data_IF_040231723167
#
_entry.id   IF_040231723167
#
_cell.length_a   1.000
_cell.length_b   1.000
_cell.length_c   1.000
_cell.angle_alpha   90.00
_cell.angle_beta   90.00
_cell.angle_gamma   90.00
#
_symmetry.space_group_name_H-M   'P 1'
#
loop_
_entity.id
_entity.type
_entity.pdbx_description
1 polymer ?
#
# COMPACT_ATOMS: atom_id res chain seq x y z
N UNK A 1 22.73 -12.37 52.04
CA UNK A 1 23.50 -12.67 50.92
C UNK A 1 22.74 -13.64 49.61
N UNK A 2 22.27 -12.84 48.63
CA UNK A 2 22.23 -13.64 47.26
C UNK A 2 22.26 -12.36 46.19
N UNK A 3 23.12 -12.61 45.70
CA UNK A 3 23.28 -11.50 44.44
C UNK A 3 22.30 -12.62 43.07
N UNK A 4 21.19 -11.49 42.80
CA UNK A 4 20.70 -12.17 41.53
C UNK A 4 21.39 -11.35 40.50
N UNK A 5 22.71 -11.79 39.68
CA UNK A 5 22.95 -10.89 38.52
C UNK A 5 22.13 -11.37 37.94
N UNK A 6 21.53 -10.36 37.15
CA UNK A 6 20.82 -10.24 35.96
C UNK A 6 21.64 -10.41 34.22
N UNK A 7 22.34 -11.02 34.12
CA UNK A 7 23.26 -11.47 33.00
C UNK A 7 22.73 -10.96 31.73
N UNK A 8 23.28 -9.87 31.51
CA UNK A 8 23.30 -8.91 30.10
C UNK A 8 23.09 -10.35 28.96
N UNK A 9 21.96 -10.49 28.54
CA UNK A 9 21.69 -12.00 27.88
C UNK A 9 21.76 -11.30 26.25
N UNK A 10 22.81 -11.12 25.66
CA UNK A 10 23.39 -10.58 24.31
C UNK A 10 22.75 -11.17 23.19
N UNK A 11 22.02 -12.64 23.39
CA UNK A 11 21.92 -13.69 22.45
C UNK A 11 20.96 -13.81 21.93
N UNK A 12 19.83 -13.25 22.42
CA UNK A 12 18.28 -12.96 21.84
C UNK A 12 18.08 -12.99 20.19
N UNK A 13 18.03 -14.17 19.51
CA UNK A 13 18.05 -13.60 18.34
C UNK A 13 16.71 -12.71 17.53
N UNK A 14 15.77 -12.26 18.75
CA UNK A 14 15.01 -11.53 17.87
C UNK A 14 15.54 -10.02 17.88
N UNK A 15 16.73 -9.79 18.06
CA UNK A 15 17.25 -8.39 18.17
C UNK A 15 18.58 -8.16 17.08
N UNK A 16 17.86 -8.53 15.85
CA UNK A 16 18.44 -8.13 14.75
C UNK A 16 17.54 -7.19 14.36
N UNK A 17 18.32 -5.80 14.65
CA UNK A 17 18.15 -4.37 14.21
C UNK A 17 18.51 -4.58 12.58
N UNK A 18 17.22 -4.17 12.03
CA UNK A 18 17.73 -4.15 10.10
C UNK A 18 18.66 -2.69 10.59
N UNK A 19 19.54 -2.63 9.41
CA UNK A 19 20.05 -1.17 8.98
C UNK A 19 20.13 -0.98 8.01
N UNK A 20 20.61 0.46 7.59
CA UNK A 20 20.33 0.87 6.29
C UNK A 20 21.37 0.45 5.07
N UNK A 21 22.46 -0.04 5.81
CA UNK A 21 23.56 -1.08 5.28
C UNK A 21 23.15 -2.20 4.55
N UNK A 22 22.00 -3.01 5.56
CA UNK A 22 21.79 -3.98 5.03
C UNK A 22 19.95 -4.09 4.09
N UNK A 23 19.39 -2.41 4.27
CA UNK A 23 18.56 -2.30 3.13
C UNK A 23 19.14 -1.64 1.60
N UNK A 24 20.72 -1.07 1.53
CA UNK A 24 21.33 -0.81 0.68
C UNK A 24 21.73 -2.32 0.18
N UNK A 25 21.90 -2.91 0.85
CA UNK A 25 22.36 -4.54 0.24
C UNK A 25 21.37 -5.13 -0.78
N UNK A 26 19.70 -4.92 0.03
CA UNK A 26 18.95 -5.58 -0.74
C UNK A 26 18.26 -4.41 -2.08
N UNK A 27 18.96 -3.62 -2.17
CA UNK A 27 18.37 -2.90 -3.06
C UNK A 27 19.65 -3.44 -3.96
N UNK A 28 20.84 -3.23 -4.04
CA UNK A 28 21.65 -3.91 -5.18
C UNK A 28 21.32 -5.08 -5.50
N UNK A 29 21.20 -5.99 -4.30
CA UNK A 29 20.36 -7.85 -5.07
C UNK A 29 19.36 -7.55 -5.75
N UNK A 30 18.41 -6.24 -5.94
CA UNK A 30 16.91 -6.14 -6.37
C UNK A 30 17.33 -5.88 -7.59
N UNK A 31 18.55 -4.66 -8.12
CA UNK A 31 18.83 -4.62 -9.06
C UNK A 31 19.61 -5.30 -9.53
N UNK A 32 20.15 -6.47 -9.65
CA UNK A 32 20.94 -7.29 -10.20
C UNK A 32 19.96 -8.32 -10.65
N UNK A 33 18.88 -8.56 -10.16
CA UNK A 33 17.50 -9.33 -10.51
C UNK A 33 16.31 -8.78 -11.15
N UNK A 34 16.44 -7.32 -11.12
CA UNK A 34 15.43 -7.15 -11.89
C UNK A 34 15.04 -6.76 -13.76
N UNK A 35 15.92 -7.31 -14.24
CA UNK A 35 15.92 -6.95 -15.80
C UNK A 35 15.06 -7.95 -16.33
N UNK A 36 14.46 -9.02 -15.63
CA UNK A 36 13.21 -9.97 -16.24
C UNK A 36 12.00 -9.29 -15.99
N UNK A 37 11.64 -8.62 -15.61
CA UNK A 37 10.45 -7.42 -15.41
C UNK A 37 9.81 -6.83 -16.59
N UNK A 38 8.70 -6.77 -17.01
CA UNK A 38 8.29 -5.48 -17.91
C UNK A 38 7.60 -4.08 -16.97
N UNK A 39 7.78 -3.06 -17.35
CA UNK A 39 7.22 -2.14 -16.58
C UNK A 39 5.43 -1.89 -17.44
N UNK A 40 4.49 -2.00 -16.87
CA UNK A 40 3.34 -1.88 -16.95
C UNK A 40 3.24 -0.85 -18.08
N UNK A 41 2.53 -0.97 -19.10
CA UNK A 41 2.32 -0.18 -20.38
C UNK A 41 0.81 0.02 -21.16
N UNK A 42 -0.33 -0.21 -20.50
CA UNK A 42 -1.52 -0.18 -20.53
C UNK A 42 -1.61 0.79 -20.50
N UNK A 43 -1.36 1.98 -20.06
CA UNK A 43 -1.63 3.33 -20.20
C UNK A 43 -0.42 4.58 -20.26
N UNK A 44 -0.13 5.31 -21.39
CA UNK A 44 1.19 6.28 -21.42
C UNK A 44 1.44 6.54 -19.99
N UNK A 45 1.25 7.04 -19.10
CA UNK A 45 1.29 7.26 -17.75
C UNK A 45 2.10 6.54 -17.08
N UNK A 46 2.42 5.49 -16.94
CA UNK A 46 2.39 3.85 -16.31
C UNK A 46 3.91 3.34 -17.19
N UNK A 47 4.32 3.35 -18.47
CA UNK A 47 4.92 3.60 -19.66
C UNK A 47 6.26 4.36 -19.22
N UNK A 48 6.36 5.29 -18.53
CA UNK A 48 7.61 6.59 -18.49
C UNK A 48 8.54 5.73 -17.15
N UNK A 49 7.85 5.04 -16.39
CA UNK A 49 8.18 4.48 -15.06
C UNK A 49 10.33 3.99 -15.37
N UNK A 50 11.31 4.49 -14.78
CA UNK A 50 12.49 3.71 -15.70
C UNK A 50 12.48 2.16 -14.87
N UNK A 51 12.64 1.71 -15.35
CA UNK A 51 12.68 -0.02 -14.99
C UNK A 51 14.00 -0.71 -13.78
N UNK A 52 14.93 0.59 -13.88
CA UNK A 52 16.20 0.53 -12.77
C UNK A 52 15.61 1.48 -11.58
N UNK A 53 14.52 2.07 -11.72
CA UNK A 53 13.93 2.95 -9.93
C UNK A 53 13.71 1.69 -9.49
N UNK A 54 14.55 1.58 -7.97
CA UNK A 54 14.13 0.56 -7.13
C UNK A 54 14.04 1.41 -5.72
N UNK A 55 13.57 1.46 -5.15
CA UNK A 55 13.68 1.93 -3.50
C UNK A 55 12.73 1.16 -2.64
N UNK A 56 13.44 1.37 -0.66
CA UNK A 56 12.99 0.13 0.29
C UNK A 56 12.92 1.16 1.48
N UNK A 57 11.99 1.14 1.84
CA UNK A 57 11.56 2.24 3.07
C UNK A 57 11.34 0.96 4.51
N UNK A 58 11.84 0.97 5.40
CA UNK A 58 11.20 0.63 6.62
C UNK A 58 10.68 1.83 7.86
N UNK A 59 10.05 1.57 7.93
CA UNK A 59 9.00 2.39 9.34
C UNK A 59 8.94 1.55 10.80
N UNK A 60 9.90 2.04 12.01
CA UNK A 60 9.77 1.18 13.09
C UNK A 60 8.52 1.67 13.58
N UNK A 61 8.27 0.77 14.77
CA UNK A 61 6.72 1.51 15.49
C UNK A 61 7.32 2.74 16.33
N UNK A 62 8.70 3.12 16.57
CA UNK A 62 8.96 4.29 17.79
C UNK A 62 9.11 5.81 16.15
N UNK A 63 8.47 5.52 15.11
CA UNK A 63 8.46 6.24 13.63
C UNK A 63 10.02 6.38 13.86
N UNK A 64 11.23 5.34 13.78
CA UNK A 64 12.47 5.45 13.03
C UNK A 64 12.29 5.26 11.62
N UNK A 65 12.57 5.87 10.61
CA UNK A 65 12.45 5.39 9.43
C UNK A 65 14.12 4.94 8.68
N UNK A 66 14.13 4.18 8.03
CA UNK A 66 15.41 3.79 7.25
C UNK A 66 14.49 3.75 5.67
N UNK A 67 15.67 4.02 4.95
CA UNK A 67 15.08 5.01 3.31
C UNK A 67 16.63 3.98 2.79
N UNK A 68 16.68 3.10 1.31
CA UNK A 68 17.60 3.46 0.56
C UNK A 68 17.14 2.68 -0.47
N UNK A 69 17.92 3.08 -2.10
CA UNK A 69 17.77 3.22 -3.07
C UNK A 69 17.40 4.36 -3.85
N UNK A 70 16.50 4.57 -4.75
CA UNK A 70 15.67 5.46 -4.96
C UNK A 70 14.56 6.07 -4.40
N UNK A 71 14.10 6.12 -3.17
CA UNK A 71 13.18 6.31 -2.17
C UNK A 71 14.47 7.11 -1.40
N UNK A 72 15.61 7.14 -1.32
CA UNK A 72 15.98 8.08 -0.77
C UNK A 72 15.34 9.33 -0.85
N UNK A 73 15.51 10.02 -2.17
CA UNK A 73 14.51 11.28 -2.15
C UNK A 73 13.06 11.79 -2.04
N UNK A 74 12.32 10.84 -2.02
CA UNK A 74 11.35 11.25 -1.56
C UNK A 74 10.24 10.24 -0.77
N UNK A 75 10.63 9.57 -0.01
CA UNK A 75 10.54 8.88 1.06
C UNK A 75 9.82 9.27 2.19
N UNK A 76 8.98 9.64 2.44
CA UNK A 76 8.39 10.46 3.91
C UNK A 76 7.74 8.92 5.04
N UNK A 77 8.33 9.94 5.77
CA UNK A 77 7.89 9.18 7.87
C UNK A 77 6.45 9.69 7.96
N UNK A 78 6.26 8.45 8.95
CA UNK A 78 4.97 9.37 9.94
C UNK A 78 5.03 10.97 10.04
N UNK A 79 4.27 11.71 9.82
CA UNK A 79 4.37 12.96 10.28
C UNK A 79 5.05 14.00 9.07
N UNK A 80 5.65 13.76 8.12
CA UNK A 80 6.31 13.83 7.25
C UNK A 80 7.65 14.57 6.96
N UNK A 81 8.30 13.54 7.76
CA UNK A 81 9.67 13.80 8.00
C UNK A 81 10.41 13.25 7.05
N UNK A 82 11.51 14.11 6.32
CA UNK A 82 12.28 14.21 4.94
C UNK A 82 13.80 13.73 5.14
N UNK A 83 14.18 12.47 5.54
CA UNK A 83 15.66 12.41 5.27
C UNK A 83 16.46 13.55 4.55
N UNK A 84 17.73 14.09 4.95
CA UNK A 84 18.32 14.84 4.65
C UNK A 84 18.37 15.37 3.18
N UNK A 85 17.45 14.50 1.83
CA UNK A 85 17.20 14.89 0.15
C UNK A 85 15.68 15.49 0.27
N UNK A 86 15.97 17.00 -0.27
CA UNK A 86 14.43 17.19 -1.00
C UNK A 86 13.87 16.48 -2.19
N UNK A 87 12.89 16.18 -1.52
CA UNK A 87 11.97 15.27 -2.27
C UNK A 87 11.59 16.09 -3.93
N UNK A 88 12.09 15.30 -5.00
CA UNK A 88 11.55 16.50 -6.09
C UNK A 88 10.32 15.25 -6.64
N UNK A 89 9.41 15.42 -6.97
CA UNK A 89 8.16 15.83 -7.37
C UNK A 89 8.34 14.30 -8.26
N UNK A 90 9.24 14.38 -9.11
CA UNK A 90 9.92 13.19 -10.06
C UNK A 90 9.71 11.93 -9.22
N UNK A 91 9.68 11.45 -8.09
CA UNK A 91 10.26 10.17 -7.51
C UNK A 91 8.69 9.39 -6.98
N UNK A 92 8.14 10.69 -6.79
CA UNK A 92 6.48 10.20 -6.56
C UNK A 92 5.87 9.42 -7.50
N UNK A 93 5.19 8.09 -6.99
CA UNK A 93 4.31 7.11 -8.29
C UNK A 93 2.86 7.00 -7.57
N UNK A 94 1.52 6.23 -8.00
CA UNK A 94 0.42 5.71 -7.96
C UNK A 94 0.97 4.55 -7.33
N UNK A 95 -0.20 4.73 -6.12
CA UNK A 95 -0.34 2.96 -5.35
C UNK A 95 -1.22 2.22 -5.95
N UNK A 96 -1.93 2.85 -7.05
CA UNK A 96 -2.22 1.34 -8.13
C UNK A 96 -3.28 0.66 -7.10
N UNK A 97 -3.42 -0.92 -7.47
CA UNK A 97 -4.23 -1.76 -6.37
C UNK A 97 -3.84 -1.65 -4.66
N UNK A 98 -2.88 -1.13 -4.50
CA UNK A 98 -2.45 -1.12 -2.83
C UNK A 98 -3.49 -0.17 -2.39
N UNK A 99 -4.05 0.67 -2.79
CA UNK A 99 -5.48 1.33 -2.38
C UNK A 99 -6.49 0.87 -2.24
N UNK A 100 -6.79 -0.80 -2.47
CA UNK A 100 -7.77 -1.40 -1.86
C UNK A 100 -7.49 -1.74 -0.51
N UNK A 101 -6.38 -1.85 -0.33
CA UNK A 101 -6.31 -2.16 1.63
C UNK A 101 -6.57 -1.18 2.00
N UNK A 102 -6.57 0.11 1.56
CA UNK A 102 -6.59 1.44 2.59
C UNK A 102 -8.88 1.68 2.39
N UNK A 103 -8.83 1.45 1.17
CA UNK A 103 -10.02 1.03 0.61
C UNK A 103 -11.35 0.09 1.95
N UNK A 104 -10.78 -0.70 2.15
CA UNK A 104 -11.25 -1.85 3.42
C UNK A 104 -10.91 -1.21 4.62
N UNK A 105 -9.95 -0.85 4.81
CA UNK A 105 -9.67 0.06 6.00
C UNK A 105 -10.95 0.71 6.54
N UNK A 106 -11.20 1.63 5.33
CA UNK A 106 -11.75 2.80 5.45
C UNK A 106 -13.43 2.40 5.95
N UNK A 107 -13.44 1.38 5.23
CA UNK A 107 -15.36 1.58 5.24
C UNK A 107 -15.21 0.27 6.53
N UNK A 108 -14.65 -0.50 6.83
CA UNK A 108 -14.46 -1.31 8.33
C UNK A 108 -14.86 -0.16 9.45
N UNK A 109 -13.61 0.96 9.50
CA UNK A 109 -13.87 1.82 10.62
C UNK A 109 -15.36 2.60 10.43
N UNK A 110 -15.85 2.87 9.37
CA UNK A 110 -16.49 3.76 9.42
C UNK A 110 -18.01 2.87 9.55
N UNK A 111 -18.19 1.63 8.54
CA UNK A 111 -19.82 1.06 8.37
C UNK A 111 -19.26 -0.76 9.30
N UNK A 112 -18.19 -0.80 9.46
CA UNK A 112 -18.52 -2.09 10.54
C UNK A 112 -18.21 -3.06 9.84
N UNK A 113 -17.57 -4.13 10.25
CA UNK A 113 -16.99 -5.49 9.68
C UNK A 113 -18.29 -6.31 9.14
N UNK A 114 -19.54 -6.41 10.23
CA UNK A 114 -20.46 -7.00 9.77
C UNK A 114 -21.25 -6.37 8.25
N UNK A 115 -21.36 -5.21 8.16
CA UNK A 115 -21.77 -4.94 6.98
C UNK A 115 -20.60 -5.15 5.69
N UNK A 116 -19.38 -5.03 6.18
CA UNK A 116 -18.40 -5.16 5.28
C UNK A 116 -18.26 -6.75 4.93
N UNK A 117 -18.43 -7.46 5.48
CA UNK A 117 -18.74 -9.05 5.15
C UNK A 117 -19.96 -9.65 5.39
N UNK A 118 -21.02 -9.30 5.38
CA UNK A 118 -22.25 -9.68 5.18
C UNK A 118 -22.64 -9.61 3.20
N UNK A 119 -21.47 -8.82 2.47
CA UNK A 119 -21.85 -8.50 1.53
C UNK A 119 -20.77 -8.15 0.37
N UNK A 120 -19.56 -8.92 1.31
CA UNK A 120 -18.07 -9.36 0.50
C UNK A 120 -17.49 -10.51 1.18
N UNK A 121 -16.90 -11.30 0.58
CA UNK A 121 -16.13 -12.73 0.95
C UNK A 121 -15.15 -12.20 1.37
N UNK A 122 -14.66 -12.97 2.60
CA UNK A 122 -12.98 -12.92 2.77
C UNK A 122 -12.21 -14.35 1.96
N UNK A 123 -12.77 -14.71 1.24
CA UNK A 123 -11.79 -16.20 0.64
C UNK A 123 -10.98 -15.70 -0.30
N UNK A 124 -9.57 -16.20 -0.45
CA UNK A 124 -8.73 -16.31 -1.24
C UNK A 124 -9.18 -16.60 -2.75
N UNK A 125 -9.30 -16.37 -3.88
CA UNK A 125 -9.65 -17.10 -5.25
C UNK A 125 -9.10 -17.87 -5.56
N UNK A 126 -8.00 -18.16 -4.83
CA UNK A 126 -7.49 -19.58 -5.85
C UNK A 126 -6.77 -19.54 -7.44
N UNK A 127 -7.79 -18.92 -7.76
CA UNK A 127 -7.45 -18.81 -9.56
C UNK A 127 -6.95 -17.69 -10.19
N UNK A 128 -6.58 -17.79 -10.99
CA UNK A 128 -5.34 -16.80 -11.75
C UNK A 128 -6.45 -15.19 -11.70
N UNK A 129 -5.44 -14.09 -11.73
CA UNK A 129 -5.91 -12.66 -12.02
C UNK A 129 -7.44 -12.66 -13.03
N UNK A 130 -6.88 -13.53 -14.13
CA UNK A 130 -8.03 -13.88 -15.22
C UNK A 130 -9.12 -14.47 -15.09
N UNK A 131 -9.51 -15.55 -14.27
CA UNK A 131 -9.81 -16.58 -14.07
C UNK A 131 -11.56 -15.64 -13.70
N UNK A 132 -12.35 -16.51 -14.50
CA UNK A 132 -13.82 -16.33 -14.49
C UNK A 132 -14.88 -17.25 -13.77
N UNK A 133 -15.05 -17.53 -12.51
CA UNK A 133 -15.89 -15.95 -11.71
C UNK A 133 -15.39 -15.41 -10.32
N UNK A 134 -15.49 -13.97 -10.41
CA UNK A 134 -14.87 -13.26 -9.29
C UNK A 134 -16.20 -12.93 -8.18
N UNK A 135 -17.08 -13.81 -8.49
CA UNK A 135 -18.42 -13.62 -7.87
C UNK A 135 -18.86 -14.63 -7.42
N UNK A 136 -19.06 -14.63 -6.15
CA UNK A 136 -19.64 -16.38 -5.21
C UNK A 136 -21.05 -16.04 -5.22
N UNK A 137 -22.09 -17.31 -5.88
CA UNK A 137 -23.38 -17.56 -5.40
C UNK A 137 -23.69 -18.26 -4.05
N UNK A 138 -23.83 -17.16 -3.08
CA UNK A 138 -24.26 -17.61 -1.84
C UNK A 138 -25.57 -17.52 -1.74
N UNK A 139 -26.46 -18.60 -2.11
CA UNK A 139 -28.04 -18.67 -2.01
C UNK A 139 -28.06 -17.84 -3.40
N UNK A 140 -29.59 -16.91 -2.60
CA UNK A 140 -29.64 -15.96 -3.72
C UNK A 140 -28.77 -14.59 -3.85
N UNK A 141 -27.82 -14.52 -3.28
CA UNK A 141 -26.92 -13.21 -2.91
C UNK A 141 -25.81 -13.43 -3.67
N UNK A 142 -25.48 -12.82 -4.64
CA UNK A 142 -24.03 -12.75 -5.80
C UNK A 142 -23.30 -12.04 -4.39
N UNK A 143 -21.90 -12.02 -4.41
CA UNK A 143 -21.25 -11.30 -3.73
C UNK A 143 -19.60 -11.18 -4.40
N UNK A 144 -18.67 -10.10 -4.64
CA UNK A 144 -17.31 -10.84 -4.93
C UNK A 144 -16.33 -11.70 -3.98
N UNK A 145 -15.43 -12.36 -4.15
CA UNK A 145 -14.94 -13.37 -3.09
C UNK A 145 -13.67 -12.89 -1.85
N UNK A 146 -13.52 -11.37 -2.12
CA UNK A 146 -12.71 -10.84 -1.68
C UNK A 146 -12.57 -9.33 -1.93
N UNK A 147 -12.59 -8.45 -1.03
CA UNK A 147 -12.15 -6.78 -1.28
C UNK A 147 -10.45 -6.66 -2.24
N UNK A 148 -9.90 -7.74 -2.59
CA UNK A 148 -8.51 -7.45 -3.12
C UNK A 148 -8.69 -7.30 -4.67
N UNK A 149 -9.72 -8.12 -4.75
CA UNK A 149 -9.69 -7.98 -6.43
C UNK A 149 -10.61 -6.79 -6.66
N UNK A 150 -10.55 -6.90 -8.39
CA UNK A 150 -11.04 -5.21 -8.75
C UNK A 150 -12.82 -5.23 -8.51
N UNK A 151 -13.11 -6.42 -8.42
CA UNK A 151 -14.85 -6.22 -8.68
C UNK A 151 -14.87 -6.16 -6.95
N UNK A 152 -14.76 -6.61 -5.80
CA UNK A 152 -14.35 -6.40 -4.54
C UNK A 152 -14.48 -5.03 -4.28
N UNK A 153 -13.07 -5.06 -4.83
CA UNK A 153 -12.88 -3.11 -4.49
C UNK A 153 -14.04 -2.26 -4.91
N UNK A 154 -15.04 -2.57 -6.06
CA UNK A 154 -15.39 -1.29 -6.63
C UNK A 154 -16.42 -1.57 -5.43
N UNK A 155 -16.95 -2.71 -5.16
CA UNK A 155 -17.76 -3.24 -4.10
C UNK A 155 -17.52 -2.27 -3.05
N UNK A 156 -16.90 -2.25 -2.28
CA UNK A 156 -16.15 -2.17 -1.02
C UNK A 156 -16.63 0.11 -1.09
N UNK A 157 -15.63 0.35 -2.54
CA UNK A 157 -16.01 1.69 -2.70
C UNK A 157 -17.80 2.30 -2.60
N UNK A 158 -18.75 0.93 -3.27
CA UNK A 158 -20.32 1.53 -3.03
C UNK A 158 -20.53 2.21 -1.57
N UNK A 159 -20.08 1.10 -0.48
CA UNK A 159 -19.77 1.42 0.90
C UNK A 159 -19.21 2.43 1.53
N UNK A 160 -18.45 3.29 1.23
CA UNK A 160 -17.57 4.86 1.48
C UNK A 160 -19.41 5.93 1.43
N UNK A 161 -19.41 5.91 2.94
CA UNK A 161 -20.35 7.01 3.50
C UNK A 161 -20.10 8.48 2.55
N UNK A 162 -21.38 9.10 2.23
CA UNK A 162 -21.07 10.50 1.57
C UNK A 162 -22.09 10.41 0.92
N UNK A 163 -22.78 11.58 0.63
CA UNK A 163 -24.23 11.70 -0.31
C UNK A 163 -24.01 11.76 -2.27
N UNK A 164 -22.76 12.36 -1.73
CA UNK A 164 -22.51 11.86 -3.48
C UNK A 164 -20.61 11.44 -3.75
N UNK A 165 -20.31 11.24 -4.93
CA UNK A 165 -19.36 10.94 -5.25
C UNK A 165 -18.26 11.58 -5.07
N UNK A 166 -18.27 12.82 -4.68
CA UNK A 166 -16.94 14.11 -4.37
C UNK A 166 -16.71 14.09 -2.67
N UNK A 167 -17.95 13.76 -2.16
CA UNK A 167 -18.21 13.40 -0.38
C UNK A 167 -17.45 12.35 0.24
N UNK A 168 -17.98 11.10 -0.97
CA UNK A 168 -17.10 9.84 -0.57
C UNK A 168 -15.65 10.09 -0.96
N UNK A 169 -15.06 10.39 -2.14
CA UNK A 169 -14.46 10.59 -2.02
C UNK A 169 -13.16 11.21 -1.27
N UNK A 170 -13.26 12.23 -1.03
CA UNK A 170 -12.61 13.46 0.11
C UNK A 170 -12.95 12.82 1.47
N UNK A 171 -13.88 12.35 2.17
CA UNK A 171 -13.78 11.26 3.24
C UNK A 171 -12.68 10.10 3.20
N UNK A 172 -12.57 9.53 1.85
CA UNK A 172 -11.79 8.46 1.90
C UNK A 172 -9.92 8.85 2.07
N UNK A 173 -9.64 9.93 0.35
CA UNK A 173 -8.85 10.44 1.03
C UNK A 173 -7.91 11.34 2.05
N UNK A 174 -9.03 12.02 2.84
CA UNK A 174 -8.75 12.33 4.30
C UNK A 174 -8.14 10.76 5.27
N UNK A 175 -8.56 10.08 4.90
CA UNK A 175 -8.80 8.89 6.06
C UNK A 175 -7.29 8.37 5.34
N UNK A 176 -7.02 8.46 4.04
CA UNK A 176 -5.51 8.42 3.52
C UNK A 176 -4.51 9.22 3.94
N UNK A 177 -4.75 9.86 4.11
CA UNK A 177 -4.16 11.08 4.64
C UNK A 177 -3.49 11.02 5.53
N UNK A 178 -4.16 10.78 6.93
CA UNK A 178 -4.43 10.69 7.85
C UNK A 178 -3.44 9.42 8.50
N UNK A 179 -3.58 8.19 7.86
CA UNK A 179 -3.21 7.23 8.73
C UNK A 179 -1.71 7.17 7.51
N UNK A 180 -1.53 7.21 6.78
CA UNK A 180 0.18 7.79 6.45
C UNK A 180 0.76 9.13 6.60
N UNK A 181 -0.14 10.04 7.68
CA UNK A 181 0.64 10.84 8.16
C UNK A 181 1.11 12.11 7.23
N UNK A 182 0.75 12.32 5.50
CA UNK A 182 1.11 13.15 4.88
C UNK A 182 0.27 13.26 4.44
N UNK A 183 -0.05 14.96 4.96
CA UNK A 183 -0.78 16.04 4.19
C UNK A 183 -0.73 16.05 2.89
N UNK A 184 0.77 16.04 2.49
CA UNK A 184 0.82 16.34 0.87
C UNK A 184 0.86 15.47 -0.03
N UNK A 185 -0.07 14.61 0.04
CA UNK A 185 -0.49 13.43 -0.49
C UNK A 185 -1.20 13.65 -1.43
N UNK A 186 -1.30 13.45 -3.06
CA UNK A 186 -1.29 14.30 -3.91
C UNK A 186 -2.21 13.39 -4.77
N UNK A 187 -3.13 13.31 -5.98
CA UNK A 187 -4.02 12.69 -6.88
C UNK A 187 -2.84 13.59 -8.27
N UNK A 188 -2.79 11.98 -8.64
CA UNK A 188 -2.06 11.80 -10.11
C UNK A 188 -3.32 11.96 -10.80
N UNK A 189 -4.30 13.34 -11.50
CA UNK A 189 -5.19 13.64 -12.45
C UNK A 189 -4.62 12.79 -13.79
N UNK A 190 -3.41 12.55 -14.41
CA UNK A 190 -3.27 12.36 -15.38
C UNK A 190 -3.52 10.77 -15.28
N UNK A 191 -3.13 9.98 -14.10
CA UNK A 191 -3.21 8.54 -14.48
C UNK A 191 -4.72 8.64 -13.69
N UNK A 192 -5.40 9.15 -13.27
CA UNK A 192 -7.12 8.74 -13.15
C UNK A 192 -7.10 9.06 -14.30
N UNK A 193 -7.71 10.11 -15.14
CA UNK A 193 -8.48 9.97 -16.90
C UNK A 193 -8.00 9.44 -17.36
N UNK A 194 -6.85 8.53 -17.49
CA UNK A 194 -6.33 7.48 -18.22
C UNK A 194 -6.51 6.07 -18.08
N UNK A 195 -6.72 5.90 -16.31
CA UNK A 195 -7.56 4.38 -15.95
C UNK A 195 -9.18 4.70 -16.08
N UNK A 196 -9.71 5.96 -16.15
CA UNK A 196 -11.05 6.00 -16.01
C UNK A 196 -11.12 5.82 -17.92
N UNK A 197 -10.61 6.27 -18.47
CA UNK A 197 -11.00 5.75 -20.28
C UNK A 197 -10.78 4.57 -20.64
N UNK A 198 -9.80 3.56 -19.77
CA UNK A 198 -9.21 1.96 -20.44
C UNK A 198 -10.46 1.15 -19.52
#
# INVERSE_FOLDING_TARGET
MEKNKDVNNSNNPKNVKITKKYLDSLVKDALFNAPGGTVADYIPELRRALRTKTGISLCYTDNTLLVAGDNNKGARGPKGEINDSKSEEDDLFTIQSISKVFALMYVLEKVGEEIVFGRVGMEPTGDPFNADPRIRDEGDVRMPYNPMINVGAIYISSLFPGDNPDEKFDGFFEFVKKICGDDNMIIDESVYKSEKKT
#
